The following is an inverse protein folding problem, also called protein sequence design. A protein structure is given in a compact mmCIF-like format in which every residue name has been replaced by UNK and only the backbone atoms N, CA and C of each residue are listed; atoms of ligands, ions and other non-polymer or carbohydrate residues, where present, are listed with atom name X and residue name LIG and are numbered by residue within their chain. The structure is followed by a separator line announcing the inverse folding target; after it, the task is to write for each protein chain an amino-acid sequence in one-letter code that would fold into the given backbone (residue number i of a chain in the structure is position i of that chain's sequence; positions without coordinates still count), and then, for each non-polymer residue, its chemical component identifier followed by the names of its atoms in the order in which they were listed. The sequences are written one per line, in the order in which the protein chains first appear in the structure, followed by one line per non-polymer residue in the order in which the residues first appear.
data_IF_912039319662
#
_entry.id   IF_912039319662
#
_cell.length_a   1.000
_cell.length_b   1.000
_cell.length_c   1.000
_cell.angle_alpha   90.00
_cell.angle_beta   90.00
_cell.angle_gamma   90.00
#
_symmetry.space_group_name_H-M   'P 1'
#
loop_
_entity.id
_entity.type
_entity.pdbx_description
1 polymer ?
#
# COMPACT_ATOMS: atom_id res chain seq x y z
N UNK A 1 11.72 -11.93 5.66
CA UNK A 1 11.61 -10.68 6.26
C UNK A 1 10.27 -10.92 5.31
N UNK A 2 9.01 -10.74 5.51
CA UNK A 2 7.68 -9.84 4.47
C UNK A 2 7.15 -8.51 4.83
N UNK A 3 6.78 -7.57 3.84
CA UNK A 3 6.68 -6.11 3.69
C UNK A 3 5.20 -5.31 3.35
N UNK A 4 5.19 -4.48 3.98
CA UNK A 4 3.98 -4.01 3.52
C UNK A 4 4.07 -2.53 2.78
N UNK A 5 3.85 -2.49 1.63
CA UNK A 5 3.86 -1.12 1.05
C UNK A 5 2.98 -0.37 0.97
N UNK A 6 2.89 1.25 0.86
CA UNK A 6 2.00 1.43 1.67
C UNK A 6 1.43 2.72 0.30
N UNK A 7 0.57 3.07 -0.01
CA UNK A 7 -0.12 3.19 -1.16
C UNK A 7 0.40 4.28 -2.36
N UNK A 8 1.45 5.12 -1.17
CA UNK A 8 1.93 6.45 -1.56
C UNK A 8 3.07 5.88 -2.78
N UNK A 9 3.68 4.61 -2.17
CA UNK A 9 4.89 4.05 -2.72
C UNK A 9 4.08 3.14 -4.19
N UNK A 10 3.12 2.65 -3.95
CA UNK A 10 3.01 2.08 -5.01
C UNK A 10 1.76 3.12 -6.10
N UNK A 11 1.87 4.55 -5.78
CA UNK A 11 1.30 5.82 -6.78
C UNK A 11 2.29 6.35 -6.91
N UNK A 12 3.66 6.35 -6.45
CA UNK A 12 4.73 6.62 -7.20
C UNK A 12 5.28 5.83 -8.03
N UNK A 13 5.02 4.23 -7.95
CA UNK A 13 5.87 2.86 -9.00
C UNK A 13 4.68 2.79 -10.50
N UNK A 14 3.14 3.17 -10.22
CA UNK A 14 2.40 2.97 -10.58
C UNK A 14 2.04 4.20 -12.24
N UNK A 15 3.01 5.15 -11.64
CA UNK A 15 2.82 6.55 -12.22
C UNK A 15 3.60 6.12 -14.15
N UNK A 16 3.08 6.51 -14.64
CA UNK A 16 3.45 7.14 -16.26
C UNK A 16 4.63 7.32 -16.38
N UNK A 17 5.18 7.99 -15.66
CA UNK A 17 6.53 8.68 -16.10
C UNK A 17 7.52 8.40 -14.41
N UNK A 18 6.97 7.26 -13.77
CA UNK A 18 7.77 6.73 -12.26
C UNK A 18 9.03 7.36 -12.40
N UNK A 19 9.95 7.88 -11.40
CA UNK A 19 11.18 8.17 -11.38
C UNK A 19 11.86 6.48 -10.65
N UNK A 20 11.90 5.84 -11.79
CA UNK A 20 12.86 4.18 -11.88
C UNK A 20 14.18 4.25 -11.08
N UNK A 21 15.10 5.35 -10.79
CA UNK A 21 15.67 5.65 -9.93
C UNK A 21 15.44 5.47 -8.44
N UNK A 22 14.58 6.08 -7.93
CA UNK A 22 14.26 6.59 -6.20
C UNK A 22 14.53 5.40 -6.03
N UNK A 23 14.62 5.16 -4.58
CA UNK A 23 15.33 3.96 -3.77
C UNK A 23 14.08 3.54 -3.45
N UNK A 24 13.03 4.31 -3.20
CA UNK A 24 11.68 2.89 -3.00
C UNK A 24 11.53 2.31 -3.92
N UNK A 25 11.20 3.09 -5.63
CA UNK A 25 10.59 2.34 -6.35
C UNK A 25 12.21 0.65 -6.33
N UNK A 26 13.36 1.08 -6.26
CA UNK A 26 14.01 0.06 -6.31
C UNK A 26 14.26 -0.77 -5.33
N UNK A 27 13.68 -0.37 -4.39
CA UNK A 27 13.69 -1.46 -2.97
C UNK A 27 11.55 -2.73 -3.41
N UNK A 28 10.68 -1.48 -3.82
CA UNK A 28 10.14 -2.18 -3.94
C UNK A 28 9.89 -3.58 -5.55
N UNK A 29 11.09 -3.11 -6.61
CA UNK A 29 11.34 -3.94 -6.71
C UNK A 29 12.04 -5.11 -6.66
N UNK A 30 13.21 -4.90 -5.99
CA UNK A 30 13.28 -5.90 -5.13
C UNK A 30 12.54 -6.91 -4.29
N UNK A 31 11.66 -6.39 -3.86
CA UNK A 31 10.82 -7.10 -2.77
C UNK A 31 9.91 -7.98 -3.56
N UNK A 32 9.13 -7.04 -4.52
CA UNK A 32 8.11 -8.13 -5.56
C UNK A 32 9.36 -9.47 -6.13
N UNK A 33 10.02 -9.33 -6.79
CA UNK A 33 11.01 -10.27 -7.40
C UNK A 33 11.62 -11.41 -6.43
N UNK A 34 11.33 -10.77 -5.06
CA UNK A 34 11.89 -12.07 -4.12
C UNK A 34 10.60 -12.35 -3.37
N UNK A 35 8.99 -12.34 -3.92
CA UNK A 35 8.03 -12.56 -2.83
C UNK A 35 7.50 -12.09 -1.71
N UNK A 36 8.10 -11.03 -1.41
CA UNK A 36 7.94 -10.63 -0.09
C UNK A 36 7.16 -9.47 0.70
N UNK A 37 6.44 -8.77 -1.03
CA UNK A 37 5.82 -8.10 -0.71
C UNK A 37 4.36 -9.07 -0.48
N UNK A 38 3.26 -7.89 1.00
CA UNK A 38 2.09 -8.92 1.26
C UNK A 38 1.36 -7.38 1.01
N UNK A 39 -0.44 -7.22 0.69
CA UNK A 39 -1.36 -6.26 0.19
C UNK A 39 -1.70 -6.05 1.99
N UNK A 40 -2.31 -5.06 2.74
CA UNK A 40 -3.38 -4.59 3.02
C UNK A 40 -4.58 -4.71 2.42
N UNK A 41 -5.58 -5.27 2.80
CA UNK A 41 -7.21 -5.08 1.83
C UNK A 41 -7.59 -3.94 1.59
N UNK A 42 -7.10 -2.97 2.29
CA UNK A 42 -7.58 -1.16 2.56
C UNK A 42 -6.22 -0.79 1.05
N UNK A 43 -5.41 -1.62 1.65
CA UNK A 43 -4.47 -0.52 -0.01
C UNK A 43 -4.54 -1.46 -1.23
N UNK A 44 -4.97 -2.40 -1.45
CA UNK A 44 -5.38 -3.10 -2.23
C UNK A 44 -6.82 -2.25 -3.17
N UNK A 45 -7.86 -2.42 -2.24
CA UNK A 45 -9.25 -1.93 -2.27
C UNK A 45 -8.86 -0.07 -2.63
N UNK A 46 -8.19 0.53 -2.14
CA UNK A 46 -7.50 1.85 -2.68
C UNK A 46 -7.35 1.96 -3.83
N UNK A 47 -5.87 1.27 -4.31
CA UNK A 47 -5.30 0.78 -5.64
C UNK A 47 -6.23 1.10 -6.43
N UNK A 48 -7.28 -0.40 -6.57
CA UNK A 48 -7.92 -0.59 -7.53
C UNK A 48 -9.21 0.16 -7.52
N UNK A 49 -9.33 1.23 -6.18
CA UNK A 49 -11.13 1.99 -6.87
C UNK A 49 -10.12 3.56 -7.13
N UNK A 50 -9.21 3.65 -7.43
CA UNK A 50 -8.40 4.89 -8.03
C UNK A 50 -8.47 4.94 -9.46
N UNK A 51 -8.96 3.87 -9.93
CA UNK A 51 -8.63 3.48 -11.36
C UNK A 51 -10.15 3.50 -11.77
N UNK A 52 -10.76 4.71 -12.76
CA UNK A 52 -11.72 5.15 -13.66
C UNK A 52 -12.17 4.14 -14.62
N UNK A 53 -10.99 3.66 -15.61
CA UNK A 53 -11.11 2.93 -16.96
C UNK A 53 -11.10 1.32 -16.57
N UNK A 54 -11.92 0.36 -17.11
CA UNK A 54 -12.05 -0.64 -16.86
C UNK A 54 -11.01 -1.40 -17.42
N UNK A 55 -10.42 -0.98 -18.38
CA UNK A 55 -9.31 -2.27 -18.54
C UNK A 55 -8.18 -1.81 -18.16
N UNK A 56 -7.47 -0.36 -17.48
CA UNK A 56 -7.01 -0.21 -16.54
C UNK A 56 -7.19 -1.04 -15.47
N UNK A 57 -8.36 -0.93 -14.30
CA UNK A 57 -8.52 -2.01 -13.64
C UNK A 57 -8.37 -3.59 -13.68
N UNK A 58 -8.60 -3.67 -14.57
CA UNK A 58 -8.42 -5.52 -14.89
C UNK A 58 -7.10 -5.96 -14.83
N UNK A 59 -5.59 -5.30 -15.81
CA UNK A 59 -5.08 -5.04 -15.51
C UNK A 59 -3.90 -5.02 -14.56
N UNK A 60 -4.26 -3.18 -13.63
CA UNK A 60 -4.05 -3.58 -12.14
C UNK A 60 -4.66 -4.56 -11.19
N UNK A 61 -5.62 -5.33 -11.32
CA UNK A 61 -6.10 -6.15 -10.56
C UNK A 61 -5.65 -7.83 -11.26
N UNK A 62 -5.30 -7.78 -12.21
CA UNK A 62 -4.35 -8.83 -12.64
C UNK A 62 -2.41 -9.04 -11.82
N UNK A 63 -2.03 -7.58 -12.07
CA UNK A 63 -1.00 -7.59 -11.81
C UNK A 63 -0.83 -7.63 -9.95
N UNK A 64 -1.67 -7.34 -9.63
CA UNK A 64 -1.82 -7.57 -7.87
C UNK A 64 -2.51 -9.13 -7.45
N UNK A 65 -3.04 -10.06 -8.39
CA UNK A 65 -3.21 -11.33 -7.91
C UNK A 65 -1.98 -11.45 -7.38
N UNK A 66 -0.85 -11.77 -7.61
CA UNK A 66 0.16 -12.65 -6.81
C UNK A 66 0.34 -12.24 -5.65
N UNK A 67 0.08 -11.16 -5.31
CA UNK A 67 0.37 -10.59 -3.93
C UNK A 67 -0.63 -10.57 -2.64
N UNK A 68 -0.23 -11.74 -2.11
CA UNK A 68 -0.98 -12.46 -0.92
C UNK A 68 -1.35 -11.29 -0.09
N UNK A 69 -2.83 -11.57 0.27
CA UNK A 69 -3.59 -10.36 1.41
C UNK A 69 -2.89 -10.25 2.92
N UNK A 70 -2.65 -9.43 3.61
CA UNK A 70 -2.10 -9.56 5.29
C UNK A 70 -3.67 -9.10 5.33
N UNK A 71 -4.42 -9.63 6.26
CA UNK A 71 -5.84 -9.32 6.99
C UNK A 71 -5.54 -8.78 8.38
N UNK A 72 -6.12 -7.41 8.54
CA UNK A 72 -5.82 -7.08 9.78
C UNK A 72 -6.52 -7.60 10.79
N UNK A 73 -6.21 -7.47 12.20
CA UNK A 73 -7.00 -8.32 13.46
C UNK A 73 -7.93 -6.97 13.54
N UNK A 74 -9.16 -7.54 14.41
CA UNK A 74 -10.13 -6.07 15.59
C UNK A 74 -8.26 -5.56 16.52
N UNK A 75 -7.79 -6.32 16.40
CA UNK A 75 -6.43 -5.79 17.70
C UNK A 75 -5.86 -4.44 17.16
N UNK A 76 -5.08 -5.10 15.53
CA UNK A 76 -4.92 -3.95 14.83
C UNK A 76 -5.96 -2.45 14.61
N UNK A 77 -7.12 -2.94 14.25
CA UNK A 77 -7.79 -2.01 14.30
C UNK A 77 -8.18 -0.58 15.29
N UNK A 78 -7.83 -1.61 16.73
CA UNK A 78 -7.97 -0.83 17.79
C UNK A 78 -7.21 0.07 18.50
N UNK A 79 -5.86 -0.76 17.83
CA UNK A 79 -4.18 -0.35 18.26
C UNK A 79 -3.98 1.53 17.08
N UNK A 80 -4.72 1.14 15.99
CA UNK A 80 -4.60 2.23 14.89
C UNK A 80 -5.98 3.63 15.61
N UNK A 81 -6.52 2.99 15.92
CA UNK A 81 -7.53 4.27 16.63
C UNK A 81 -6.75 4.78 17.75
N UNK A 82 -6.26 3.95 18.60
CA UNK A 82 -4.88 4.55 19.70
C UNK A 82 -3.96 5.52 18.66
N UNK A 83 -3.56 4.83 18.40
CA UNK A 83 -2.45 5.89 17.50
C UNK A 83 -2.31 6.69 17.31
N UNK A 84 -4.13 7.24 16.39
CA UNK A 84 -4.78 8.25 16.02
C UNK A 84 -4.51 9.05 17.17
N UNK A 85 -5.56 8.64 18.13
CA UNK A 85 -6.11 9.76 18.78
C UNK A 85 -4.73 9.98 19.84
N UNK A 86 -4.05 9.32 20.04
CA UNK A 86 -2.51 9.88 20.26
C UNK A 86 -1.94 11.20 19.64
N UNK A 87 -1.79 10.96 18.08
CA UNK A 87 -1.30 12.19 17.67
C UNK A 87 -1.94 13.01 17.19
N UNK A 88 -3.69 12.78 17.43
CA UNK A 88 -4.67 13.84 17.55
C UNK A 88 -4.39 15.03 19.21
N UNK A 89 -4.35 14.23 19.99
CA UNK A 89 -3.93 14.91 21.51
C UNK A 89 -2.47 15.59 21.49
N UNK A 90 -1.89 14.44 20.60
CA UNK A 90 -0.04 15.49 21.09
C UNK A 90 0.06 16.94 20.09
N UNK A 91 -0.94 16.48 18.87
CA UNK A 91 -0.94 17.90 18.30
C UNK A 91 -1.84 19.13 19.00
N UNK A 92 -3.10 18.46 19.80
CA UNK A 92 -3.49 19.35 20.72
C UNK A 92 -3.03 19.63 21.86
N UNK A 93 -1.78 20.64 21.95
CA UNK A 93 -1.37 21.88 23.15
C UNK A 93 -1.43 22.64 22.48
N UNK A 94 -1.87 24.04 23.47
CA UNK A 94 -2.85 25.05 23.28
C UNK A 94 -2.18 26.16 22.59
#
# INVERSE_FOLDING_TARGET
MKVIVDTSVWSLFLRRKAPRGSWQILALERYLRTGRVQLLGIIRQELLSGIGEQSQFEHLREALAGLPDLLATTRDHVLAAQCYNLCRNCWAKP
#
